data_IF_507607599777
#
_entry.id   IF_507607599777
#
_cell.length_a   1.000
_cell.length_b   1.000
_cell.length_c   1.000
_cell.angle_alpha   90.00
_cell.angle_beta   90.00
_cell.angle_gamma   90.00
#
_symmetry.space_group_name_H-M   'P 1'
#
loop_
_entity.id
_entity.type
_entity.pdbx_description
1 polymer ?
#
# COMPACT_ATOMS: atom_id res chain seq x y z
N UNK A 1 10.82 1.02 -0.78
CA UNK A 1 11.60 -0.13 -1.19
C UNK A 1 11.89 0.14 -2.94
N UNK A 2 10.71 0.32 -3.49
CA UNK A 2 10.38 0.13 -4.96
C UNK A 2 11.57 1.60 -5.29
N UNK A 3 11.53 2.59 -4.73
CA UNK A 3 12.08 4.09 -4.80
C UNK A 3 13.67 3.94 -4.97
N UNK A 4 14.00 2.73 -4.45
CA UNK A 4 15.47 2.53 -4.54
C UNK A 4 16.03 1.63 -6.04
N UNK A 5 15.03 0.96 -6.70
CA UNK A 5 15.15 0.42 -8.00
C UNK A 5 15.12 1.52 -8.82
N UNK A 6 14.44 2.89 -8.56
CA UNK A 6 14.54 3.69 -9.64
C UNK A 6 15.63 4.70 -10.01
N UNK A 7 16.25 5.12 -8.79
CA UNK A 7 17.55 5.75 -8.59
C UNK A 7 18.59 5.52 -8.18
N UNK A 8 19.15 4.63 -8.76
CA UNK A 8 20.64 4.04 -8.46
C UNK A 8 21.33 4.59 -9.20
N UNK A 9 22.46 5.08 -8.21
CA UNK A 9 23.53 5.39 -8.75
C UNK A 9 25.11 4.92 -8.70
N UNK A 10 26.11 5.01 -9.64
CA UNK A 10 27.50 4.09 -9.24
C UNK A 10 27.94 4.30 -7.18
N UNK A 11 27.34 5.46 -7.31
CA UNK A 11 27.87 6.16 -5.93
C UNK A 11 26.98 6.09 -4.60
N UNK A 12 25.90 6.13 -5.07
CA UNK A 12 24.49 6.58 -4.59
C UNK A 12 23.31 5.88 -5.03
N UNK A 13 22.75 5.33 -3.91
CA UNK A 13 21.28 4.54 -4.35
C UNK A 13 20.21 5.44 -4.19
N UNK A 14 19.51 6.11 -4.84
CA UNK A 14 18.19 6.54 -4.47
C UNK A 14 18.33 8.10 -4.44
N UNK A 15 19.15 8.67 -4.93
CA UNK A 15 20.34 10.21 -4.13
C UNK A 15 19.67 9.89 -2.33
N UNK A 16 20.12 9.04 -1.78
CA UNK A 16 20.35 9.46 -0.32
C UNK A 16 21.41 8.46 -0.17
N UNK A 17 22.49 9.10 1.51
CA UNK A 17 23.44 8.47 1.74
C UNK A 17 22.87 7.06 2.15
N UNK A 18 22.59 5.82 1.66
CA UNK A 18 22.11 4.62 2.07
C UNK A 18 22.25 4.15 0.69
N UNK A 19 22.07 2.43 1.20
CA UNK A 19 22.89 1.30 0.32
C UNK A 19 21.21 0.45 -0.05
N UNK A 20 21.19 -0.37 -1.29
CA UNK A 20 20.16 -0.77 -1.78
C UNK A 20 19.84 -2.34 -0.49
N UNK A 21 21.47 -2.68 0.08
CA UNK A 21 21.31 -3.65 0.97
C UNK A 21 20.36 -3.06 2.33
N UNK A 22 20.56 -1.96 2.41
CA UNK A 22 20.32 -0.99 3.36
C UNK A 22 18.52 -0.79 3.48
N UNK A 23 18.21 -0.42 2.79
CA UNK A 23 16.73 -0.56 2.20
C UNK A 23 16.09 -1.76 1.97
N UNK A 24 16.92 -2.83 1.47
CA UNK A 24 16.19 -4.09 1.56
C UNK A 24 16.18 -4.62 2.96
N UNK A 25 17.03 -4.21 3.61
CA UNK A 25 16.88 -5.10 5.31
C UNK A 25 15.90 -4.03 6.15
N UNK A 26 15.65 -2.39 5.35
CA UNK A 26 14.59 -2.42 5.88
C UNK A 26 13.25 -2.31 5.61
N UNK A 27 13.35 -2.86 4.18
CA UNK A 27 11.63 -3.52 3.66
C UNK A 27 11.56 -4.95 4.42
N UNK A 28 12.69 -5.97 4.38
CA UNK A 28 12.31 -7.09 5.30
C UNK A 28 11.74 -6.55 6.98
N UNK A 29 12.90 -5.72 7.08
CA UNK A 29 12.18 -5.48 8.78
C UNK A 29 10.82 -5.28 9.33
N UNK A 30 10.24 -4.44 8.02
CA UNK A 30 8.77 -3.67 8.40
C UNK A 30 7.83 -4.77 7.49
N UNK A 31 8.02 -5.71 6.67
CA UNK A 31 7.62 -6.69 6.69
C UNK A 31 7.42 -7.54 7.88
N UNK A 32 8.38 -7.98 8.32
CA UNK A 32 8.60 -8.71 9.76
C UNK A 32 7.81 -8.56 10.68
N UNK A 33 7.57 -7.02 10.92
CA UNK A 33 6.78 -5.64 12.12
C UNK A 33 5.28 -6.43 11.76
N UNK A 34 4.90 -5.77 10.66
CA UNK A 34 4.09 -5.94 9.45
C UNK A 34 3.46 -7.97 10.27
N UNK A 35 4.20 -8.29 9.92
CA UNK A 35 3.58 -9.95 10.13
C UNK A 35 3.18 -10.42 11.39
N UNK A 36 4.09 -9.67 12.32
CA UNK A 36 4.10 -9.98 13.73
C UNK A 36 2.58 -9.39 14.02
N UNK A 37 2.83 -7.79 14.02
CA UNK A 37 1.28 -7.03 14.46
C UNK A 37 0.38 -7.84 13.94
N UNK A 38 0.00 -8.32 12.96
CA UNK A 38 -1.05 -8.52 11.56
C UNK A 38 -1.39 -10.10 12.53
N UNK A 39 -0.68 -11.66 13.07
CA UNK A 39 -0.91 -11.42 13.81
C UNK A 39 -1.60 -12.38 15.26
N UNK A 40 -1.01 -10.79 15.58
CA UNK A 40 -1.44 -10.81 17.13
C UNK A 40 -2.48 -9.96 17.26
N UNK A 41 -3.16 -8.99 16.42
CA UNK A 41 -4.43 -8.34 15.90
C UNK A 41 -5.51 -9.20 15.43
N UNK A 42 -5.17 -9.76 14.96
CA UNK A 42 -6.23 -10.71 14.02
C UNK A 42 -6.21 -11.95 14.68
N UNK A 43 -5.43 -11.93 15.67
CA UNK A 43 -5.36 -13.71 16.22
C UNK A 43 -5.04 -14.87 15.63
N UNK A 44 -4.46 -14.79 14.70
CA UNK A 44 -4.03 -15.61 13.96
C UNK A 44 -5.06 -16.31 12.94
N UNK A 45 -5.77 -14.94 12.19
CA UNK A 45 -6.28 -15.36 10.76
C UNK A 45 -5.56 -14.80 9.60
N UNK A 46 -5.35 -16.13 8.97
CA UNK A 46 -4.44 -16.04 7.57
C UNK A 46 -4.00 -15.27 6.92
N UNK A 47 -5.50 -14.74 6.27
CA UNK A 47 -5.79 -13.28 5.25
C UNK A 47 -5.19 -12.28 6.27
N UNK A 48 -5.86 -11.64 7.03
CA UNK A 48 -5.11 -10.36 8.17
C UNK A 48 -3.41 -10.39 8.18
N UNK A 49 -2.86 -11.85 8.79
CA UNK A 49 -1.73 -11.79 9.17
C UNK A 49 -0.81 -11.70 7.70
N UNK A 50 -1.28 -12.44 6.40
CA UNK A 50 -0.20 -11.84 5.09
C UNK A 50 -0.24 -10.80 4.66
N UNK A 51 -1.59 -10.16 4.39
CA UNK A 51 -1.84 -8.79 4.00
C UNK A 51 -1.50 -7.76 5.01
N UNK A 52 -1.07 -7.72 6.43
CA UNK A 52 -0.66 -7.35 7.21
C UNK A 52 1.07 -6.74 6.91
N UNK A 53 1.55 -8.25 6.46
CA UNK A 53 3.22 -7.95 5.78
C UNK A 53 3.32 -6.67 4.96
N UNK A 54 2.44 -6.54 3.93
CA UNK A 54 2.11 -5.94 2.62
C UNK A 54 2.16 -4.23 3.21
N UNK A 55 0.78 -4.26 4.23
CA UNK A 55 0.55 -2.94 5.23
C UNK A 55 1.76 -2.50 5.86
N UNK A 56 2.65 -3.10 6.38
CA UNK A 56 3.58 -2.99 7.04
C UNK A 56 4.82 -2.15 6.16
N UNK A 57 5.20 -3.07 5.25
CA UNK A 57 6.04 -2.57 4.09
C UNK A 57 5.54 -1.04 3.59
N UNK A 58 4.49 -1.14 3.00
CA UNK A 58 3.27 0.24 2.34
C UNK A 58 3.65 2.05 3.70
N UNK A 59 2.83 1.23 5.23
CA UNK A 59 3.37 2.14 6.11
C UNK A 59 4.74 2.61 6.23
N UNK A 60 5.87 1.91 6.12
CA UNK A 60 7.34 2.41 6.34
C UNK A 60 7.87 2.87 5.12
N UNK A 61 7.16 2.70 3.71
CA UNK A 61 7.92 3.18 2.45
C UNK A 61 8.37 4.24 2.32
N UNK A 62 7.70 5.24 3.01
CA UNK A 62 8.32 6.88 3.07
C UNK A 62 8.72 7.16 3.52
N UNK A 63 10.37 6.68 4.28
CA UNK A 63 11.34 6.69 4.98
C UNK A 63 12.21 5.60 4.74
N UNK A 64 11.78 4.65 4.08
CA UNK A 64 12.76 3.20 4.40
C UNK A 64 14.50 3.38 3.93
N UNK A 65 14.70 4.24 3.34
CA UNK A 65 16.09 4.63 2.94
C UNK A 65 17.06 5.60 4.04
N UNK A 66 15.84 5.81 4.97
CA UNK A 66 16.59 7.02 5.93
C UNK A 66 16.20 6.37 7.41
N UNK A 67 15.52 5.53 7.52
CA UNK A 67 15.10 4.61 9.00
C UNK A 67 16.12 3.94 9.37
N UNK A 68 16.39 3.42 10.84
CA UNK A 68 17.06 2.52 11.53
C UNK A 68 16.08 1.24 11.39
N UNK A 69 16.68 0.06 11.01
CA UNK A 69 15.92 -1.18 10.55
C UNK A 69 14.99 -1.29 11.78
N UNK A 70 15.29 -1.46 13.13
CA UNK A 70 14.19 -1.44 14.55
C UNK A 70 12.99 -0.22 14.20
N UNK A 71 13.42 0.81 13.61
CA UNK A 71 12.68 1.84 13.21
C UNK A 71 11.40 1.31 12.08
N UNK A 72 11.77 0.69 11.26
CA UNK A 72 11.28 0.25 10.06
C UNK A 72 10.37 -0.67 11.00
N UNK A 73 10.56 -1.82 11.63
CA UNK A 73 10.16 -3.02 11.94
C UNK A 73 8.64 -2.32 12.63
N UNK A 74 9.41 -1.16 13.74
CA UNK A 74 8.12 -0.85 14.74
C UNK A 74 6.85 0.08 13.85
N UNK A 75 7.54 0.78 13.15
CA UNK A 75 6.29 1.62 12.17
C UNK A 75 5.85 0.57 11.07
N UNK A 76 6.23 -0.64 10.73
CA UNK A 76 5.20 -1.58 10.07
C UNK A 76 3.97 -2.26 10.82
N UNK A 77 4.74 -2.44 12.36
CA UNK A 77 4.22 -2.98 13.30
C UNK A 77 3.13 -2.24 13.49
N UNK A 78 3.04 -0.47 13.65
CA UNK A 78 1.93 0.42 14.23
C UNK A 78 0.63 0.51 13.22
N UNK A 79 1.74 0.33 11.44
CA UNK A 79 1.00 0.68 10.65
C UNK A 79 -0.51 0.04 10.45
N UNK A 80 0.10 -1.35 10.72
CA UNK A 80 -0.83 -2.51 10.54
C UNK A 80 -2.17 -2.14 11.84
N UNK A 81 -1.59 -2.14 12.69
CA UNK A 81 -2.53 -2.24 13.79
C UNK A 81 -3.35 -0.51 13.35
N UNK A 82 -3.01 0.67 12.88
CA UNK A 82 -4.09 0.98 12.61
C UNK A 82 -5.13 0.77 11.50
N UNK A 83 -4.51 -0.17 10.31
CA UNK A 83 -5.05 -0.13 9.16
C UNK A 83 -5.98 -1.20 9.29
N UNK A 84 -5.52 -2.18 10.21
CA UNK A 84 -6.69 -3.10 10.80
C UNK A 84 -7.70 -2.47 11.58
N UNK A 85 -7.58 -1.48 11.82
CA UNK A 85 -9.02 -1.10 13.02
C UNK A 85 -9.57 -0.38 11.70
N UNK A 86 -8.64 0.97 11.26
CA UNK A 86 -9.48 1.71 10.56
C UNK A 86 -10.40 0.69 9.11
N UNK A 87 -9.96 -0.14 8.73
CA UNK A 87 -10.78 -1.27 7.62
C UNK A 87 -11.78 -1.55 8.65
N UNK A 88 -12.40 -2.46 9.44
CA UNK A 88 -13.45 -2.71 10.60
C UNK A 88 -14.26 -1.54 10.68
N UNK A 89 -13.50 -0.64 11.00
CA UNK A 89 -14.60 1.08 12.04
C UNK A 89 -15.01 1.62 10.07
N UNK A 90 -14.56 1.51 9.00
CA UNK A 90 -14.93 1.86 7.76
C UNK A 90 -16.39 1.16 7.29
N UNK A 91 -15.68 0.20 7.08
CA UNK A 91 -16.66 -1.24 6.89
C UNK A 91 -17.80 -0.97 7.74
N UNK A 92 -18.07 -0.73 8.89
CA UNK A 92 -18.80 -0.79 10.10
C UNK A 92 -20.04 0.63 10.43
N UNK A 93 -18.93 1.93 9.58
CA UNK A 93 -19.63 3.31 10.15
C UNK A 93 -20.26 3.62 8.62
N UNK A 94 -19.57 3.08 7.69
CA UNK A 94 -19.52 3.96 5.97
C UNK A 94 -20.30 2.58 4.99
N UNK A 95 -20.53 1.03 5.31
CA UNK A 95 -20.83 0.34 4.47
C UNK A 95 -20.17 0.24 3.30
N UNK A 96 -18.84 0.80 3.32
CA UNK A 96 -18.00 0.35 2.55
C UNK A 96 -17.27 -1.22 2.56
N UNK A 97 -17.28 -1.98 1.65
CA UNK A 97 -17.01 -2.88 1.79
C UNK A 97 -15.66 -2.87 1.11
N UNK A 98 -14.42 -3.40 1.50
CA UNK A 98 -13.20 -3.57 1.07
C UNK A 98 -12.76 -5.04 1.17
N UNK A 99 -13.35 -5.96 0.81
CA UNK A 99 -13.40 -7.16 0.48
C UNK A 99 -12.11 -7.96 0.48
N UNK A 100 -11.09 -7.47 0.21
CA UNK A 100 -9.23 -7.89 -0.14
C UNK A 100 -8.51 -7.18 0.87
N UNK A 101 -8.95 -6.02 1.51
CA UNK A 101 -8.78 -4.99 2.77
C UNK A 101 -7.40 -3.97 1.18
N UNK A 102 -7.73 -3.95 0.13
CA UNK A 102 -6.73 -3.11 -0.54
C UNK A 102 -6.33 -1.23 -0.05
N UNK A 103 -7.61 -0.68 0.31
CA UNK A 103 -8.15 0.26 0.86
C UNK A 103 -7.29 0.50 2.25
N UNK A 104 -7.75 -0.86 2.91
CA UNK A 104 -6.76 -0.80 4.18
C UNK A 104 -5.21 -0.83 4.25
N UNK A 105 -4.72 -1.89 3.63
CA UNK A 105 -3.43 -2.18 3.34
C UNK A 105 -2.52 -0.57 2.33
N UNK A 106 -3.18 -0.52 1.75
CA UNK A 106 -2.19 0.65 0.84
C UNK A 106 -2.85 2.37 1.08
N UNK A 107 -4.04 2.27 1.42
CA UNK A 107 -4.95 3.73 1.93
C UNK A 107 -4.19 3.90 3.50
N UNK A 108 -5.03 3.34 3.88
CA UNK A 108 -4.65 3.78 5.66
C UNK A 108 -3.59 3.02 6.03
N UNK A 109 -2.59 2.63 6.04
CA UNK A 109 -1.33 1.88 5.94
C UNK A 109 -0.23 3.27 5.45
N UNK A 110 -0.92 3.33 4.16
CA UNK A 110 0.43 4.35 3.75
C UNK A 110 -0.16 5.74 4.04
N UNK A 111 -1.35 6.03 4.53
CA UNK A 111 -1.56 7.45 5.00
C UNK A 111 -0.81 7.71 6.11
N UNK A 112 -1.52 6.69 7.33
CA UNK A 112 -0.43 6.78 8.48
C UNK A 112 1.15 6.41 8.21
N UNK A 113 1.63 5.97 7.08
CA UNK A 113 3.21 6.20 6.81
C UNK A 113 3.75 7.24 6.63
N UNK A 114 3.03 8.33 5.77
CA UNK A 114 3.13 9.56 5.35
C UNK A 114 3.28 10.41 6.69
N UNK A 115 2.45 10.26 7.50
CA UNK A 115 2.27 11.35 8.70
C UNK A 115 3.51 10.59 9.90
N UNK A 116 3.60 9.43 9.96
CA UNK A 116 4.70 9.18 10.71
C UNK A 116 5.92 9.47 10.50
N UNK A 117 6.28 9.18 9.57
CA UNK A 117 7.57 9.54 8.41
C UNK A 117 7.76 11.11 8.95
N UNK A 118 6.42 11.79 8.86
CA UNK A 118 6.98 13.09 8.78
C UNK A 118 7.68 13.43 10.58
N UNK A 119 7.07 12.89 11.78
CA UNK A 119 7.21 12.73 12.94
C UNK A 119 8.97 12.85 13.56
N UNK A 120 8.97 11.23 12.99
CA UNK A 120 10.48 10.63 12.76
C UNK A 120 11.52 10.89 11.91
N UNK A 121 11.12 11.17 10.99
CA UNK A 121 12.17 12.10 10.03
C UNK A 121 12.40 13.47 10.17
N UNK A 122 11.56 13.81 10.93
CA UNK A 122 11.35 15.47 11.33
C UNK A 122 12.87 16.59 11.03
N UNK A 123 13.51 17.53 10.30
CA UNK A 123 14.62 17.51 10.16
C UNK A 123 15.92 17.37 9.18
N UNK A 124 15.38 16.01 8.68
CA UNK A 124 15.74 14.74 7.43
C UNK A 124 15.76 15.67 6.16
N UNK A 125 16.89 15.95 5.47
CA UNK A 125 16.78 15.82 3.90
C UNK A 125 15.75 15.55 3.27
N UNK A 126 14.45 15.56 2.37
CA UNK A 126 13.81 14.91 1.78
C UNK A 126 14.47 14.15 0.47
N UNK A 127 15.88 14.84 0.65
CA UNK A 127 16.56 13.49 -0.72
C UNK A 127 17.71 13.19 -0.20
N UNK A 128 18.64 12.61 -0.99
CA UNK A 128 20.27 12.33 -0.11
C UNK A 128 21.20 13.32 -0.22
N UNK A 129 20.90 14.53 -1.37
CA UNK A 129 21.37 15.79 -1.57
C UNK A 129 21.95 16.55 -0.16
N UNK A 130 22.62 17.05 0.18
CA UNK A 130 22.99 17.91 1.74
C UNK A 130 21.40 19.19 1.05
N UNK A 131 20.82 19.02 2.01
CA UNK A 131 19.63 20.27 1.87
C UNK A 131 20.23 21.30 1.22
N UNK A 132 20.14 21.69 0.20
CA UNK A 132 20.15 23.50 -0.48
C UNK A 132 20.83 22.49 -1.94
N UNK A 133 21.31 21.45 -2.84
CA UNK A 133 21.13 21.08 -3.99
C UNK A 133 20.40 20.34 -4.90
N UNK A 134 19.46 21.32 -5.45
CA UNK A 134 18.59 20.62 -6.67
C UNK A 134 19.28 20.84 -8.12
N UNK A 135 19.17 19.91 -8.70
CA UNK A 135 19.73 20.08 -10.45
C UNK A 135 19.77 21.79 -10.73
N UNK A 136 18.69 21.98 -10.23
CA UNK A 136 17.84 23.98 -10.82
C UNK A 136 18.74 24.66 -10.17
N UNK A 137 19.46 24.44 -8.51
CA UNK A 137 19.97 25.42 -7.62
C UNK A 137 19.10 25.89 -7.03
N UNK A 138 17.93 25.20 -6.69
CA UNK A 138 16.92 24.98 -5.90
C UNK A 138 17.12 24.41 -4.05
N UNK A 139 16.72 24.93 -2.98
CA UNK A 139 16.99 24.17 -1.80
C UNK A 139 15.95 22.89 -1.82
N UNK A 140 16.35 21.37 -1.05
CA UNK A 140 15.65 20.75 -0.85
C UNK A 140 14.83 21.26 0.63
N UNK A 141 13.75 20.70 0.49
CA UNK A 141 12.84 21.46 1.60
C UNK A 141 12.99 19.84 2.81
N UNK A 142 13.18 20.34 4.11
CA UNK A 142 13.30 18.95 4.94
C UNK A 142 12.08 18.80 5.29
N UNK A 143 12.10 17.18 5.47
CA UNK A 143 10.88 16.38 6.05
C UNK A 143 10.65 16.70 7.26
N UNK A 144 8.91 17.29 7.54
CA UNK A 144 8.63 17.49 8.44
C UNK A 144 7.15 17.20 8.88
N UNK A 145 6.43 17.33 10.13
CA UNK A 145 5.22 16.68 10.12
C UNK A 145 3.73 17.04 9.30
N UNK A 146 3.86 18.96 8.66
CA UNK A 146 3.09 19.37 8.68
C UNK A 146 2.69 18.92 6.93
N UNK A 147 4.30 19.11 6.26
CA UNK A 147 4.68 18.84 4.80
C UNK A 147 4.33 17.12 3.88
N UNK A 148 4.65 16.05 4.90
CA UNK A 148 4.29 15.15 4.84
C UNK A 148 2.41 14.72 5.27
N UNK A 149 1.87 16.19 5.90
CA UNK A 149 0.49 15.43 6.29
C UNK A 149 -0.13 16.10 5.06
N UNK A 150 0.13 17.21 4.91
CA UNK A 150 -0.64 17.92 3.51
C UNK A 150 0.11 17.56 1.98
N UNK A 151 0.86 16.40 2.23
CA UNK A 151 1.22 15.45 1.35
C UNK A 151 0.76 14.29 0.68
N UNK A 152 0.36 13.86 2.13
CA UNK A 152 -0.86 12.60 2.27
C UNK A 152 -2.03 12.90 1.69
N UNK A 153 -2.83 14.21 2.03
CA UNK A 153 -3.75 14.84 1.50
C UNK A 153 -4.22 15.03 0.05
N UNK A 154 -2.89 15.61 -0.43
CA UNK A 154 -2.69 15.48 -1.58
C UNK A 154 -2.64 14.17 -2.44
N UNK A 155 -2.04 13.56 -2.19
CA UNK A 155 -1.47 11.73 -2.77
C UNK A 155 -2.86 11.05 -2.69
N UNK A 156 -3.99 10.92 -1.40
CA UNK A 156 -4.56 9.97 -1.37
C UNK A 156 -6.02 10.74 -1.81
N UNK A 157 -6.07 11.70 -1.83
CA UNK A 157 -7.40 12.65 -1.93
C UNK A 157 -7.27 13.56 -3.06
N UNK A 158 -6.64 14.04 -3.82
CA UNK A 158 -6.13 14.70 -4.97
C UNK A 158 -6.23 13.80 -6.26
N UNK A 159 -4.77 13.15 -6.08
CA UNK A 159 -4.38 12.32 -6.87
C UNK A 159 -4.72 10.71 -7.15
N UNK A 160 -5.38 10.55 -6.01
CA UNK A 160 -6.06 8.98 -5.89
C UNK A 160 -7.00 9.03 -6.06
N UNK A 161 -8.04 9.40 -5.17
CA UNK A 161 -8.91 9.33 -4.69
C UNK A 161 -10.06 10.14 -5.93
N UNK A 162 -9.58 11.34 -6.20
CA UNK A 162 -10.00 11.83 -7.40
C UNK A 162 -10.57 11.13 -8.50
N UNK A 163 -9.50 10.94 -8.90
CA UNK A 163 -9.45 10.55 -10.80
C UNK A 163 -9.71 8.74 -10.30
N UNK A 164 -10.22 8.01 -9.03
CA UNK A 164 -10.48 7.48 -9.62
C UNK A 164 -11.87 6.99 -9.23
N UNK A 165 -12.74 8.55 -8.44
CA UNK A 165 -14.55 8.54 -8.48
C UNK A 165 -14.18 8.68 -9.80
N UNK A 166 -13.99 9.30 -10.79
CA UNK A 166 -14.35 9.90 -11.62
C UNK A 166 -14.47 9.09 -12.77
N UNK A 167 -13.44 7.94 -12.43
CA UNK A 167 -13.54 7.03 -13.65
C UNK A 167 -14.19 6.21 -13.32
N UNK A 168 -14.88 6.01 -12.27
CA UNK A 168 -15.54 4.75 -11.42
C UNK A 168 -17.19 4.89 -11.68
N UNK A 169 -17.15 6.26 -11.93
CA UNK A 169 -18.50 7.36 -12.35
C UNK A 169 -18.87 6.71 -14.03
N UNK A 170 -17.89 7.00 -14.29
CA UNK A 170 -17.68 7.23 -16.06
C UNK A 170 -18.03 5.71 -16.27
N UNK A 171 -17.80 4.76 -15.57
CA UNK A 171 -17.53 3.16 -15.96
C UNK A 171 -18.94 2.77 -15.18
N UNK A 172 -19.97 3.22 -14.55
CA UNK A 172 -20.80 3.26 -13.76
C UNK A 172 -21.88 3.55 -14.55
N UNK A 173 -22.00 4.82 -15.19
CA UNK A 173 -22.53 5.17 -16.19
C UNK A 173 -23.02 4.26 -17.57
N UNK A 174 -21.17 3.80 -18.23
CA UNK A 174 -21.46 3.18 -19.11
C UNK A 174 -22.03 1.02 -18.88
N UNK A 175 -22.43 1.76 -17.69
CA UNK A 175 -22.69 -0.26 -17.10
C UNK A 175 -21.92 -1.38 -17.01
N UNK A 176 -20.68 -0.84 -17.32
CA UNK A 176 -19.52 -1.52 -16.72
C UNK A 176 -18.34 -1.82 -15.90
N UNK A 177 -18.80 -1.16 -14.49
CA UNK A 177 -18.51 -0.94 -13.21
C UNK A 177 -18.71 -1.81 -12.58
N UNK A 178 -19.48 -3.11 -12.44
CA UNK A 178 -20.21 -4.05 -11.55
C UNK A 178 -20.92 -5.31 -12.28
N UNK A 179 -20.63 -6.71 -12.06
CA UNK A 179 -21.02 -7.60 -12.50
C UNK A 179 -22.48 -7.73 -12.75
N UNK A 180 -23.09 -8.85 -13.21
CA UNK A 180 -24.60 -8.90 -12.88
C UNK A 180 -24.53 -8.90 -11.16
N UNK A 181 -25.58 -9.33 -10.98
CA UNK A 181 -25.92 -9.67 -9.16
C UNK A 181 -26.14 -11.15 -9.07
N UNK A 182 -26.37 -11.90 -9.99
CA UNK A 182 -26.76 -13.10 -9.60
C UNK A 182 -25.04 -13.66 -9.64
N UNK A 183 -23.93 -13.34 -10.42
CA UNK A 183 -23.20 -13.60 -10.45
C UNK A 183 -22.24 -13.09 -9.56
N UNK A 184 -22.74 -12.05 -9.09
CA UNK A 184 -22.27 -11.64 -7.78
C UNK A 184 -22.29 -12.07 -6.46
N UNK A 185 -23.45 -12.63 -6.43
CA UNK A 185 -23.46 -13.57 -5.31
C UNK A 185 -23.81 -15.12 -5.28
N UNK A 186 -23.71 -15.22 -6.62
CA UNK A 186 -22.98 -17.06 -6.60
C UNK A 186 -21.22 -16.99 -6.62
N UNK A 187 -20.44 -16.23 -6.72
CA UNK A 187 -18.68 -15.48 -6.87
C UNK A 187 -18.40 -15.78 -8.02
N UNK A 188 -17.69 -15.32 -8.62
CA UNK A 188 -16.98 -14.99 -10.02
C UNK A 188 -16.35 -16.76 -10.13
N UNK A 189 -15.51 -17.03 -9.03
CA UNK A 189 -15.03 -18.58 -9.44
C UNK A 189 -15.94 -19.41 -9.78
N UNK A 190 -17.08 -19.59 -9.09
CA UNK A 190 -18.33 -20.55 -9.48
C UNK A 190 -18.42 -20.47 -10.89
N UNK A 191 -19.00 -19.19 -11.81
CA UNK A 191 -18.99 -19.14 -12.54
C UNK A 191 -18.37 -19.33 -13.82
N UNK A 192 -16.68 -19.29 -13.49
CA UNK A 192 -15.81 -20.17 -14.17
C UNK A 192 -15.73 -21.31 -14.28
N UNK A 193 -15.94 -21.86 -13.01
CA UNK A 193 -15.90 -23.65 -13.21
C UNK A 193 -17.24 -24.37 -13.77
N UNK A 194 -18.19 -23.67 -13.54
CA UNK A 194 -18.72 -23.72 -14.77
C UNK A 194 -19.27 -24.17 -16.02
N UNK A 195 -18.35 -23.01 -16.71
CA UNK A 195 -18.06 -22.37 -17.91
C UNK A 195 -16.78 -23.26 -18.44
N UNK A 196 -16.23 -23.33 -17.20
CA UNK A 196 -14.73 -25.20 -17.99
C UNK A 196 -15.87 -26.39 -17.65
N UNK A 197 -16.49 -26.14 -16.98
CA UNK A 197 -17.20 -27.64 -16.85
C UNK A 197 -17.93 -28.11 -18.19
N UNK A 198 -18.77 -26.81 -18.48
CA UNK A 198 -19.12 -27.19 -20.07
C UNK A 198 -18.67 -27.23 -21.19
N UNK A 199 -17.84 -26.42 -20.98
CA UNK A 199 -16.54 -26.64 -22.36
C UNK A 199 -16.11 -28.28 -22.17
N UNK A 200 -15.40 -28.76 -21.38
CA UNK A 200 -14.87 -30.30 -20.96
C UNK A 200 -16.31 -31.00 -21.64
N UNK A 201 -17.47 -30.78 -20.98
CA UNK A 201 -18.74 -31.78 -21.47
C UNK A 201 -18.81 -31.72 -23.16
N UNK A 202 -18.95 -30.38 -23.47
CA UNK A 202 -19.09 -29.99 -25.10
C UNK A 202 -18.13 -30.84 -25.76
N UNK A 203 -16.33 -30.81 -25.55
CA UNK A 203 -15.50 -31.52 -25.87
C UNK A 203 -15.81 -33.42 -26.01
N UNK A 204 -16.01 -33.34 -24.71
CA UNK A 204 -16.25 -34.76 -24.74
C UNK A 204 -17.19 -35.76 -25.59
N UNK A 205 -18.25 -34.27 -25.61
CA UNK A 205 -19.22 -35.00 -26.65
C UNK A 205 -19.10 -34.65 -28.23
N UNK A 206 -18.14 -33.97 -28.31
CA UNK A 206 -17.92 -34.11 -30.09
C UNK A 206 -16.67 -34.68 -30.26
N UNK A 207 -16.08 -35.91 -29.50
CA UNK A 207 -15.30 -37.12 -29.79
C UNK A 207 -15.96 -38.20 -29.48
N UNK A 208 -17.31 -38.56 -29.74
CA UNK A 208 -18.27 -39.39 -29.56
C UNK A 208 -18.84 -39.45 -31.26
#
# INVERSE_FOLDING_TARGET
>A
GMEGVTYWTATNIYVTPTTLSGITFNFLMSLSGGLLAGYVVAKGDPFWTYSSGLAGIICASAGNDLYHPIQAMLIGAIGVVIAYKMHFWVERKFKIDDAVGAVAVHGYAGFAGLVICGFVLNGYPSSGYSVGAMWDGSTYASINPLGQFLGAIIMFGVLGMLPGYVLAKILNGMGKLRIPRDVEIAGLDYEIMEDDRDAEKAVASSTR
#
